data_IF_226362731290
#
_entry.id   IF_226362731290
#
_cell.length_a   1.000
_cell.length_b   1.000
_cell.length_c   1.000
_cell.angle_alpha   90.00
_cell.angle_beta   90.00
_cell.angle_gamma   90.00
#
_symmetry.space_group_name_H-M   'P 1'
#
loop_
_entity.id
_entity.type
_entity.pdbx_description
1 polymer ?
#
# COMPACT_ATOMS: atom_id res chain seq x y z
N UNK A 1 5.11 53.96 -24.14
CA UNK A 1 3.45 53.62 -24.72
C UNK A 1 3.49 52.79 -25.26
N UNK A 2 4.71 52.17 -26.00
CA UNK A 2 4.47 51.00 -26.47
C UNK A 2 4.64 49.81 -26.26
N UNK A 3 5.43 49.48 -24.69
CA UNK A 3 5.93 48.65 -23.84
C UNK A 3 4.43 48.30 -23.39
N UNK A 4 3.51 49.46 -23.04
CA UNK A 4 2.70 49.14 -22.07
C UNK A 4 1.19 48.32 -23.45
N UNK A 5 1.69 48.41 -24.39
CA UNK A 5 0.49 47.86 -25.31
C UNK A 5 0.59 46.37 -26.05
N UNK A 6 2.05 46.10 -25.50
CA UNK A 6 2.41 44.77 -25.47
C UNK A 6 2.36 43.91 -24.24
N UNK A 7 2.22 44.57 -23.15
CA UNK A 7 1.97 43.94 -22.10
C UNK A 7 0.80 43.14 -21.76
N UNK A 8 -0.11 44.64 -22.69
CA UNK A 8 -1.71 44.49 -22.67
C UNK A 8 -2.40 43.04 -23.69
N UNK A 9 -1.50 43.33 -24.86
CA UNK A 9 -1.87 42.03 -25.93
C UNK A 9 -1.40 40.98 -25.14
N UNK A 10 -0.16 40.81 -24.05
CA UNK A 10 0.20 39.04 -23.63
C UNK A 10 -1.03 39.28 -22.84
N UNK A 11 -1.81 39.65 -21.55
CA UNK A 11 -2.68 39.74 -21.10
C UNK A 11 -3.99 39.44 -21.56
N UNK A 12 -4.51 39.75 -22.29
CA UNK A 12 -5.54 39.40 -23.51
C UNK A 12 -5.42 38.35 -24.08
N UNK A 13 -4.99 37.83 -24.70
CA UNK A 13 -3.61 36.62 -25.28
C UNK A 13 -4.29 35.91 -24.23
N UNK A 14 -3.78 35.78 -22.99
CA UNK A 14 -3.89 34.84 -22.06
C UNK A 14 -5.39 34.33 -21.70
N UNK A 15 -6.26 35.52 -21.84
CA UNK A 15 -7.86 35.52 -21.31
C UNK A 15 -9.14 34.86 -22.77
N UNK A 16 -7.77 33.86 -23.39
CA UNK A 16 -9.23 33.13 -24.54
C UNK A 16 -9.58 31.88 -24.26
N UNK A 17 -10.60 32.00 -23.28
CA UNK A 17 -11.22 30.80 -23.01
C UNK A 17 -10.60 29.27 -22.85
N UNK A 18 -10.11 29.78 -21.61
CA UNK A 18 -10.34 28.46 -20.70
C UNK A 18 -11.55 27.98 -20.17
N UNK A 19 -12.34 27.80 -20.84
CA UNK A 19 -13.46 26.95 -20.45
C UNK A 19 -12.77 25.61 -19.95
N UNK A 20 -12.07 26.20 -18.25
CA UNK A 20 -11.47 24.92 -17.75
C UNK A 20 -12.66 24.50 -16.35
N UNK A 21 -12.90 23.29 -17.07
CA UNK A 21 -14.07 22.30 -16.77
C UNK A 21 -13.17 21.19 -15.40
N UNK A 22 -13.09 22.14 -14.48
CA UNK A 22 -13.22 21.90 -12.78
C UNK A 22 -14.12 21.11 -13.11
N UNK A 23 -13.31 19.42 -12.44
CA UNK A 23 -14.16 18.21 -12.26
C UNK A 23 -13.63 17.78 -10.81
N UNK A 24 -14.59 18.08 -9.84
CA UNK A 24 -14.75 18.01 -8.28
C UNK A 24 -15.07 16.36 -8.13
N UNK A 25 -14.39 15.37 -7.41
CA UNK A 25 -15.42 13.94 -7.42
C UNK A 25 -15.43 14.31 -5.79
N UNK A 26 -16.38 13.81 -5.05
CA UNK A 26 -16.37 13.52 -3.75
C UNK A 26 -16.26 11.49 -4.12
N UNK A 27 -15.35 10.73 -3.30
CA UNK A 27 -15.74 9.70 -3.64
C UNK A 27 -15.04 8.52 -2.12
N UNK A 28 -15.50 7.22 -1.87
CA UNK A 28 -14.85 6.40 -1.02
C UNK A 28 -15.28 5.30 -1.36
N UNK A 29 -14.57 4.45 0.15
CA UNK A 29 -15.02 2.68 0.40
C UNK A 29 -15.35 2.80 1.93
N UNK A 30 -16.22 2.32 2.03
CA UNK A 30 -17.32 2.18 3.79
C UNK A 30 -17.31 0.43 3.34
N UNK A 31 -16.22 0.02 4.79
CA UNK A 31 -15.80 -1.43 4.52
C UNK A 31 -16.07 -1.70 6.59
N UNK A 32 -16.95 -2.51 6.63
CA UNK A 32 -17.29 -2.97 8.17
C UNK A 32 -17.79 -4.59 7.90
N UNK A 33 -17.13 -5.14 9.18
CA UNK A 33 -17.24 -6.59 9.42
C UNK A 33 -17.49 -7.18 10.62
N UNK A 34 -17.88 -8.38 10.66
CA UNK A 34 -17.68 -8.89 11.89
C UNK A 34 -16.49 -9.93 12.20
N UNK A 35 -15.22 -10.12 12.71
CA UNK A 35 -14.58 -10.81 13.14
C UNK A 35 -14.74 -11.73 14.63
N UNK A 36 -14.19 -13.03 14.26
CA UNK A 36 -13.98 -14.06 15.35
C UNK A 36 -12.48 -14.50 15.13
N UNK A 37 -11.46 -14.06 16.34
CA UNK A 37 -10.63 -14.39 16.03
C UNK A 37 -10.21 -15.15 17.86
N UNK A 38 -8.83 -16.32 17.54
CA UNK A 38 -8.68 -16.79 18.80
C UNK A 38 -7.10 -16.21 18.84
N UNK A 39 -6.59 -16.92 20.46
CA UNK A 39 -5.07 -16.17 20.66
C UNK A 39 -5.25 -14.55 20.11
N UNK A 40 -6.34 -13.69 20.97
CA UNK A 40 -6.37 -12.57 20.50
C UNK A 40 -6.13 -11.45 21.69
N UNK A 41 -5.06 -12.66 22.33
CA UNK A 41 -4.76 -11.62 23.79
C UNK A 41 -3.69 -12.35 24.92
N UNK A 42 -3.13 -11.77 25.41
CA UNK A 42 -2.00 -12.62 26.04
C UNK A 42 -2.40 -13.59 27.27
N UNK A 43 -3.95 -13.68 27.63
CA UNK A 43 -4.05 -15.08 28.19
C UNK A 43 -4.99 -15.87 27.16
N UNK A 44 -4.15 -16.10 26.50
CA UNK A 44 -5.12 -16.81 25.24
C UNK A 44 -6.50 -16.47 24.72
N UNK A 45 -7.04 -15.73 25.30
CA UNK A 45 -8.51 -15.22 25.08
C UNK A 45 -8.65 -15.16 23.18
N UNK A 46 -9.99 -15.69 23.33
CA UNK A 46 -10.50 -15.53 21.88
C UNK A 46 -11.41 -14.24 21.81
N UNK A 47 -11.54 -13.53 20.61
CA UNK A 47 -12.70 -12.05 20.79
C UNK A 47 -13.61 -12.16 19.52
N UNK A 48 -14.48 -11.84 19.30
CA UNK A 48 -15.79 -11.50 18.36
C UNK A 48 -15.63 -9.70 18.75
N UNK A 49 -15.34 -9.19 17.48
CA UNK A 49 -15.20 -8.10 17.42
C UNK A 49 -16.43 -7.50 16.14
N UNK A 50 -16.45 -6.10 15.97
CA UNK A 50 -16.72 -5.48 14.99
C UNK A 50 -15.56 -4.94 14.21
N UNK A 51 -15.18 -4.73 13.02
CA UNK A 51 -14.21 -4.00 12.38
C UNK A 51 -14.00 -3.28 11.08
N UNK A 52 -13.51 -1.95 11.44
CA UNK A 52 -13.00 -1.44 10.09
C UNK A 52 -12.48 -1.89 9.39
N UNK A 53 -12.59 -2.35 7.78
CA UNK A 53 -11.88 -2.56 6.90
C UNK A 53 -11.51 -3.60 6.52
N UNK A 54 -12.29 -4.61 6.76
CA UNK A 54 -11.78 -6.43 6.79
C UNK A 54 -11.15 -6.63 5.36
N UNK A 55 -11.53 -6.09 4.35
CA UNK A 55 -11.51 -6.26 3.01
C UNK A 55 -10.68 -4.85 2.31
N UNK A 56 -11.28 -4.09 2.69
CA UNK A 56 -10.44 -2.64 2.45
C UNK A 56 -10.18 -1.56 3.81
N UNK A 57 -9.53 -0.54 3.60
CA UNK A 57 -9.28 0.22 4.52
C UNK A 57 -10.75 1.19 4.49
N UNK A 58 -11.34 1.63 5.01
CA UNK A 58 -12.20 2.37 4.55
C UNK A 58 -12.06 4.07 4.93
N UNK A 59 -12.63 4.20 3.73
CA UNK A 59 -11.62 6.06 3.31
C UNK A 59 -12.98 7.05 2.68
N UNK A 60 -12.60 8.05 2.39
CA UNK A 60 -13.54 9.35 2.09
C UNK A 60 -12.34 10.13 1.45
N UNK A 61 -12.52 10.91 0.71
CA UNK A 61 -11.87 11.96 -0.31
C UNK A 61 -12.21 12.70 -1.13
N UNK A 62 -11.63 13.87 -1.80
CA UNK A 62 -12.04 14.29 -2.49
C UNK A 62 -10.66 14.31 -3.77
N UNK A 63 -10.53 14.42 -5.12
CA UNK A 63 -9.93 14.69 -6.63
C UNK A 63 -10.54 15.34 -7.64
N UNK A 64 -9.94 15.85 -7.94
CA UNK A 64 -10.08 16.94 -9.16
C UNK A 64 -8.97 17.09 -10.06
N UNK A 65 -9.56 17.39 -11.06
CA UNK A 65 -8.52 17.92 -12.39
C UNK A 65 -8.61 18.95 -13.17
N UNK A 66 -8.52 19.80 -13.61
CA UNK A 66 -8.53 20.84 -14.19
C UNK A 66 -7.68 21.09 -15.92
N UNK A 67 -8.73 20.84 -16.96
CA UNK A 67 -7.77 20.94 -17.89
C UNK A 67 -7.25 22.46 -18.08
N UNK A 68 -5.81 22.29 -18.49
CA UNK A 68 -5.06 23.83 -18.64
C UNK A 68 -5.24 23.72 -20.40
N UNK A 69 -5.25 22.88 -21.17
CA UNK A 69 -4.96 23.05 -22.47
C UNK A 69 -3.89 22.43 -22.96
N UNK A 70 -3.98 21.58 -24.01
CA UNK A 70 -2.86 21.00 -24.56
C UNK A 70 -2.82 19.64 -24.69
N UNK A 71 -3.74 19.17 -23.30
CA UNK A 71 -3.56 18.05 -23.07
C UNK A 71 -2.95 17.82 -21.51
N UNK A 72 -2.80 19.16 -21.44
CA UNK A 72 -2.11 19.05 -19.95
C UNK A 72 -2.91 19.46 -18.74
N UNK A 73 -3.09 18.84 -17.85
CA UNK A 73 -4.31 19.15 -16.29
C UNK A 73 -3.68 19.07 -15.80
N UNK A 74 -3.88 20.14 -14.68
CA UNK A 74 -4.08 20.14 -12.93
C UNK A 74 -4.60 19.56 -12.19
N UNK A 75 -4.01 18.50 -11.69
CA UNK A 75 -5.08 17.39 -10.33
C UNK A 75 -4.30 17.31 -9.12
N UNK A 76 -5.54 17.06 -8.31
CA UNK A 76 -4.86 17.26 -6.83
C UNK A 76 -5.90 15.86 -6.31
N UNK A 77 -5.26 15.14 -4.97
CA UNK A 77 -6.15 14.15 -4.26
C UNK A 77 -5.96 14.50 -2.74
N UNK A 78 -7.16 14.01 -2.15
CA UNK A 78 -7.16 14.20 -0.77
C UNK A 78 -7.67 13.21 -0.32
N UNK A 79 -6.88 12.11 0.68
CA UNK A 79 -8.09 10.98 1.08
C UNK A 79 -7.41 10.98 2.71
N UNK A 80 -8.26 10.69 3.59
CA UNK A 80 -8.55 10.54 4.54
C UNK A 80 -9.10 9.16 5.00
N UNK A 81 -8.30 8.43 5.75
CA UNK A 81 -9.30 7.13 6.50
C UNK A 81 -11.00 7.34 7.60
N UNK A 82 -11.16 6.66 7.50
CA UNK A 82 -11.95 6.27 8.84
C UNK A 82 -12.69 5.10 9.31
N UNK A 83 -12.31 4.87 10.48
CA UNK A 83 -12.79 3.43 11.29
C UNK A 83 -14.06 3.44 11.71
N UNK A 84 -14.88 2.54 10.58
CA UNK A 84 -16.61 2.12 10.81
C UNK A 84 -16.83 1.72 11.65
N UNK A 85 -16.34 1.18 12.90
CA UNK A 85 -16.72 0.71 14.02
C UNK A 85 -16.41 1.65 15.47
N UNK A 86 -15.94 2.77 14.95
CA UNK A 86 -16.13 3.80 16.15
C UNK A 86 -16.19 5.02 15.42
N UNK A 87 -16.79 5.04 14.39
CA UNK A 87 -16.71 6.58 13.55
C UNK A 87 -15.76 7.69 13.77
N UNK A 88 -14.69 7.24 13.93
CA UNK A 88 -13.19 8.20 14.56
C UNK A 88 -12.67 8.20 12.84
N UNK A 89 -11.66 9.23 12.81
CA UNK A 89 -10.78 9.15 11.69
C UNK A 89 -9.39 8.60 12.51
N UNK A 90 -9.24 7.88 11.18
CA UNK A 90 -8.43 6.84 11.03
C UNK A 90 -7.03 7.38 10.91
N UNK A 91 -6.19 8.13 12.42
CA UNK A 91 -5.04 8.72 12.21
C UNK A 91 -4.96 10.33 11.34
N UNK A 92 -4.20 11.02 10.85
CA UNK A 92 -4.18 12.16 10.43
C UNK A 92 -5.07 12.34 9.18
N UNK A 93 -5.55 13.45 9.35
CA UNK A 93 -6.97 14.00 8.49
C UNK A 93 -6.86 13.13 6.92
N UNK A 94 -5.96 13.76 6.14
CA UNK A 94 -5.35 13.33 4.90
C UNK A 94 -4.89 12.27 4.93
N UNK A 95 -4.27 11.26 5.90
CA UNK A 95 -3.04 10.26 6.32
C UNK A 95 -2.66 9.75 4.94
N UNK A 96 -3.78 9.26 3.88
CA UNK A 96 -3.99 8.14 3.15
C UNK A 96 -3.10 9.28 1.83
N UNK A 97 -3.48 10.58 1.37
CA UNK A 97 -3.14 11.06 0.43
C UNK A 97 -3.30 12.48 0.61
N UNK A 98 -2.47 13.71 0.06
CA UNK A 98 -2.66 14.66 0.54
C UNK A 98 -1.43 15.52 -0.70
N UNK A 99 -1.94 15.60 -2.05
CA UNK A 99 -0.91 16.09 -3.07
C UNK A 99 -1.62 16.38 -4.24
N UNK A 100 -1.32 17.23 -4.87
CA UNK A 100 -1.22 18.08 -6.71
C UNK A 100 -0.12 17.76 -7.01
N UNK A 101 -0.62 18.17 -8.56
CA UNK A 101 0.23 17.94 -9.32
C UNK A 101 -0.46 18.32 -10.73
N UNK A 102 0.58 17.67 -11.84
CA UNK A 102 0.23 18.02 -13.40
C UNK A 102 0.17 16.36 -13.82
N UNK A 103 -0.88 16.50 -15.23
CA UNK A 103 -0.61 14.79 -15.57
C UNK A 103 -0.62 15.93 -17.56
N UNK A 104 0.08 14.67 -17.88
CA UNK A 104 0.17 15.40 -19.60
C UNK A 104 1.03 13.57 -20.33
N UNK A 105 0.83 14.05 -21.66
CA UNK A 105 1.69 13.56 -22.48
C UNK A 105 3.07 12.70 -22.16
N UNK A 106 3.54 13.02 -20.86
CA UNK A 106 4.81 13.07 -20.25
C UNK A 106 4.23 12.12 -19.33
N UNK A 107 3.13 11.78 -18.64
CA UNK A 107 2.88 11.18 -17.97
C UNK A 107 2.26 12.05 -16.18
N UNK A 108 2.33 11.75 -15.07
CA UNK A 108 2.17 12.41 -14.19
C UNK A 108 3.18 12.57 -13.08
N UNK A 109 2.91 13.95 -11.88
CA UNK A 109 4.22 14.10 -11.29
C UNK A 109 3.17 14.70 -10.43
N UNK A 110 3.48 14.61 -9.02
CA UNK A 110 2.44 14.72 -7.95
C UNK A 110 3.42 15.22 -6.79
N UNK A 111 3.52 16.25 -5.98
CA UNK A 111 4.36 16.54 -4.51
C UNK A 111 3.08 16.55 -3.62
N UNK A 112 3.95 16.11 -2.63
CA UNK A 112 2.78 15.96 -1.15
C UNK A 112 3.09 15.31 -0.28
N UNK A 113 1.73 14.17 -0.08
CA UNK A 113 1.90 13.09 0.94
C UNK A 113 0.94 12.36 -0.28
N UNK A 114 1.56 11.18 -0.64
CA UNK A 114 0.91 10.43 -1.49
C UNK A 114 1.67 8.62 -1.30
N UNK A 115 0.81 7.56 -1.85
CA UNK A 115 1.51 6.13 -1.37
C UNK A 115 2.54 6.16 -2.58
N UNK A 116 3.69 5.31 -2.36
CA UNK A 116 5.07 5.14 -2.79
C UNK A 116 4.35 4.59 -4.13
N UNK A 117 5.61 4.57 -5.18
CA UNK A 117 5.75 4.00 -6.41
C UNK A 117 5.14 2.36 -6.21
N UNK A 118 6.46 2.07 -5.31
CA UNK A 118 6.45 0.42 -4.95
C UNK A 118 4.77 -0.19 -4.57
N UNK A 119 4.02 0.39 -3.41
CA UNK A 119 2.56 0.35 -2.97
C UNK A 119 1.36 0.20 -4.46
N UNK A 120 1.76 1.44 -5.51
CA UNK A 120 0.75 1.09 -6.42
C UNK A 120 1.27 -0.11 -7.24
N UNK A 121 2.43 -0.47 -7.66
CA UNK A 121 2.79 -1.78 -8.16
C UNK A 121 2.48 -2.77 -7.40
N UNK A 122 2.75 -3.45 -6.29
CA UNK A 122 2.86 -4.32 -5.38
C UNK A 122 1.42 -4.57 -5.54
N UNK A 123 0.60 -3.81 -4.80
CA UNK A 123 -0.97 -4.33 -4.84
C UNK A 123 -2.23 -5.26 -5.76
N UNK A 124 -0.81 -4.71 -7.03
CA UNK A 124 -1.68 -5.77 -8.16
C UNK A 124 -1.11 -6.83 -8.26
N UNK A 125 -0.34 -7.53 -7.71
CA UNK A 125 0.33 -9.07 -7.38
C UNK A 125 0.02 -9.62 -6.00
N UNK A 126 -0.52 -8.08 -5.12
CA UNK A 126 -1.53 -9.59 -4.29
C UNK A 126 -2.63 -10.16 -4.19
N UNK A 127 -3.10 -11.06 -4.54
CA UNK A 127 -4.31 -11.99 -4.24
C UNK A 127 -5.36 -11.06 -3.36
N UNK A 128 -4.68 -11.18 -2.43
CA UNK A 128 -5.63 -10.44 -1.39
C UNK A 128 -5.99 -8.78 -1.20
N UNK A 129 -5.29 -8.18 -2.37
CA UNK A 129 -5.11 -6.81 -2.50
C UNK A 129 -4.89 -6.00 -1.31
N UNK A 130 -3.83 -6.14 -0.95
CA UNK A 130 -3.60 -5.25 0.45
C UNK A 130 -5.12 -5.49 1.60
N UNK A 131 -5.54 -6.27 1.63
CA UNK A 131 -6.79 -6.26 2.66
C UNK A 131 -6.07 -6.26 3.94
N UNK A 132 -6.51 -5.28 4.85
CA UNK A 132 -6.72 -5.06 6.34
C UNK A 132 -6.26 -6.29 7.22
N UNK A 133 -7.23 -7.39 6.74
CA UNK A 133 -7.57 -8.51 7.39
C UNK A 133 -7.02 -9.73 6.33
N UNK A 134 -5.42 -10.37 6.88
CA UNK A 134 -5.60 -11.14 6.19
C UNK A 134 -5.10 -11.42 4.72
N UNK A 135 -3.75 -10.04 4.27
CA UNK A 135 -2.54 -9.88 3.71
C UNK A 135 -1.64 -9.54 4.29
N UNK A 136 -0.82 -10.44 4.44
CA UNK A 136 0.99 -10.16 4.80
C UNK A 136 1.73 -9.26 3.60
N UNK A 137 1.14 -9.38 2.66
CA UNK A 137 1.99 -8.49 1.51
C UNK A 137 2.47 -6.98 2.01
N UNK A 138 1.74 -5.93 2.42
CA UNK A 138 2.27 -4.88 3.17
C UNK A 138 2.82 -4.77 4.71
N UNK A 139 2.79 -5.90 5.55
CA UNK A 139 2.61 -6.26 6.66
C UNK A 139 4.00 -6.18 7.25
N UNK A 140 4.43 -5.49 8.49
CA UNK A 140 5.52 -6.14 9.33
C UNK A 140 4.73 -5.95 10.51
N UNK A 141 4.52 -5.81 11.09
CA UNK A 141 3.70 -6.21 12.50
C UNK A 141 2.63 -7.81 12.73
N UNK A 142 2.38 -7.98 11.71
CA UNK A 142 1.63 -9.50 11.69
C UNK A 142 2.94 -10.76 11.71
N UNK A 143 3.72 -10.40 11.47
CA UNK A 143 5.07 -11.68 11.47
C UNK A 143 5.86 -11.61 12.38
N UNK A 144 5.55 -10.81 13.85
CA UNK A 144 5.61 -11.01 14.82
C UNK A 144 6.61 -9.29 14.86
N UNK A 145 7.88 -9.35 15.93
CA UNK A 145 8.35 -7.79 16.40
C UNK A 145 9.27 -7.86 15.72
N UNK A 146 9.88 -8.69 14.76
CA UNK A 146 10.64 -8.19 13.21
C UNK A 146 9.17 -7.55 12.24
N UNK A 147 9.85 -5.86 11.94
CA UNK A 147 8.97 -5.42 11.11
C UNK A 147 9.03 -5.59 9.47
N UNK A 148 9.15 -6.64 8.98
CA UNK A 148 9.74 -7.13 7.62
C UNK A 148 9.11 -5.82 6.14
N UNK A 149 7.70 -5.09 6.75
CA UNK A 149 6.82 -4.71 6.03
C UNK A 149 7.41 -3.38 5.26
N UNK A 150 6.40 -3.06 4.40
CA UNK A 150 7.15 -2.34 3.22
C UNK A 150 6.64 -0.53 3.76
N UNK A 151 7.06 0.38 3.31
CA UNK A 151 6.58 1.99 3.41
C UNK A 151 5.19 1.93 2.19
N UNK A 152 4.14 1.90 2.39
CA UNK A 152 2.76 2.39 1.89
C UNK A 152 2.97 4.07 1.51
N UNK A 153 3.06 4.57 2.24
CA UNK A 153 3.04 6.17 1.66
C UNK A 153 4.31 6.49 2.25
N UNK A 154 4.76 8.16 1.73
CA UNK A 154 5.60 8.85 1.76
C UNK A 154 5.25 10.04 2.01
N UNK A 155 5.44 11.03 2.81
CA UNK A 155 5.66 12.85 3.24
C UNK A 155 6.70 13.23 2.41
N UNK A 156 6.35 14.75 2.30
CA UNK A 156 7.42 15.43 1.60
C UNK A 156 8.13 14.99 0.47
N UNK A 157 6.44 14.37 -0.46
CA UNK A 157 7.60 13.42 -1.60
C UNK A 157 7.14 14.51 -2.79
N UNK A 158 8.15 14.26 -3.89
CA UNK A 158 7.85 14.10 -5.44
C UNK A 158 7.65 12.63 -6.12
N UNK A 159 6.69 12.72 -6.69
CA UNK A 159 6.55 11.05 -7.60
C UNK A 159 6.02 11.29 -9.00
N UNK A 160 6.67 10.62 -9.57
CA UNK A 160 6.59 10.31 -11.41
C UNK A 160 5.96 9.47 -11.24
N UNK A 161 4.87 9.35 -12.19
CA UNK A 161 4.30 7.98 -13.03
C UNK A 161 3.97 7.95 -14.29
N UNK A 162 4.82 6.90 -15.25
CA UNK A 162 4.49 7.29 -16.68
C UNK A 162 4.17 5.76 -17.32
N UNK A 163 3.17 6.24 -18.09
CA UNK A 163 2.78 4.60 -18.71
C UNK A 163 2.79 4.99 -20.57
N UNK A 164 3.06 3.00 -20.68
CA UNK A 164 3.23 3.13 -22.48
C UNK A 164 2.95 1.96 -22.54
N UNK A 165 1.73 1.91 -23.61
CA UNK A 165 1.92 0.30 -23.91
C UNK A 165 1.30 -0.28 -22.75
N UNK A 166 1.48 -1.12 -22.25
CA UNK A 166 1.15 -2.48 -21.30
C UNK A 166 2.29 -2.09 -19.86
N UNK A 167 2.76 -1.00 -20.08
CA UNK A 167 4.30 -0.84 -19.13
C UNK A 167 3.38 0.05 -17.92
N UNK A 168 3.92 -0.03 -16.52
CA UNK A 168 3.31 1.13 -16.25
C UNK A 168 4.75 1.54 -14.92
N UNK A 169 5.89 2.55 -14.85
CA UNK A 169 6.81 2.87 -14.42
C UNK A 169 6.89 4.09 -13.74
N UNK A 170 7.60 3.97 -12.92
CA UNK A 170 7.72 5.25 -11.64
C UNK A 170 8.53 5.30 -10.85
N UNK A 171 8.89 6.40 -10.14
CA UNK A 171 9.79 7.29 -9.15
C UNK A 171 9.30 7.66 -7.88
N UNK A 172 9.68 7.52 -6.73
CA UNK A 172 9.50 8.68 -5.63
C UNK A 172 10.35 9.17 -4.65
N UNK A 173 10.85 10.28 -4.68
CA UNK A 173 11.61 10.77 -3.53
C UNK A 173 10.63 11.01 -2.32
N UNK A 174 10.88 10.84 -1.22
CA UNK A 174 10.63 11.89 -0.47
C UNK A 174 11.61 12.56 0.73
N UNK A 175 11.33 13.55 1.08
CA UNK A 175 12.73 14.58 1.20
C UNK A 175 12.35 14.31 3.30
N UNK A 176 13.96 13.87 3.26
CA UNK A 176 14.14 14.15 4.54
C UNK A 176 13.85 15.52 5.23
N UNK A 177 14.36 16.40 4.93
CA UNK A 177 13.74 17.74 5.69
C UNK A 177 14.61 17.87 7.13
N UNK A 178 15.65 17.60 7.00
CA UNK A 178 16.92 17.40 7.86
C UNK A 178 17.83 18.50 7.74
N UNK A 179 17.99 19.37 8.50
CA UNK A 179 18.85 20.96 8.10
C UNK A 179 20.31 20.35 8.46
N UNK A 180 21.29 20.50 7.61
CA UNK A 180 22.64 20.22 7.84
C UNK A 180 23.08 18.48 7.03
N UNK A 181 21.79 18.04 6.96
CA UNK A 181 22.06 16.61 6.63
C UNK A 181 20.88 16.07 5.46
N UNK A 182 21.13 16.41 4.11
CA UNK A 182 19.69 15.88 3.13
C UNK A 182 19.73 14.58 3.26
N UNK A 183 20.23 13.86 3.69
CA UNK A 183 20.36 12.26 3.36
C UNK A 183 19.85 11.32 4.62
N UNK A 184 19.32 12.28 5.34
CA UNK A 184 19.36 11.89 6.38
C UNK A 184 17.02 11.72 6.43
N UNK A 185 16.79 10.49 7.66
CA UNK A 185 15.02 10.59 7.05
C UNK A 185 14.50 10.30 5.41
N UNK A 186 15.39 10.76 4.46
CA UNK A 186 15.17 10.68 2.44
C UNK A 186 14.70 9.08 2.55
N UNK A 187 13.62 9.22 1.43
CA UNK A 187 13.31 8.01 0.97
C UNK A 187 13.42 8.00 -0.50
N UNK A 188 12.73 6.60 -0.88
CA UNK A 188 13.24 6.13 -2.57
C UNK A 188 12.61 5.12 -2.69
N UNK A 189 11.25 5.41 -3.63
CA UNK A 189 10.77 4.26 -4.76
C UNK A 189 11.57 3.89 -5.85
N UNK A 190 11.37 3.62 -6.69
CA UNK A 190 11.18 3.07 -7.96
C UNK A 190 11.04 1.66 -8.40
N UNK A 191 9.92 1.41 -9.92
CA UNK A 191 10.03 -0.15 -10.42
C UNK A 191 9.34 0.61 -11.43
N UNK A 192 8.69 -0.75 -11.91
CA UNK A 192 7.93 -0.57 -13.47
C UNK A 192 6.92 -2.28 -13.03
N UNK A 193 6.06 -2.26 -14.29
CA UNK A 193 5.41 -3.30 -13.85
C UNK A 193 4.84 -3.34 -15.61
N UNK A 194 4.57 -4.55 -16.05
CA UNK A 194 4.23 -5.09 -17.44
C UNK A 194 3.06 -5.98 -17.39
N UNK A 195 2.20 -5.81 -17.99
CA UNK A 195 0.92 -5.90 -18.68
C UNK A 195 0.41 -6.80 -20.22
N UNK A 196 0.49 -8.01 -20.47
CA UNK A 196 -0.21 -8.16 -21.66
C UNK A 196 0.12 -9.47 -21.96
N UNK A 197 -0.82 -9.78 -23.10
CA UNK A 197 -0.78 -11.35 -23.28
C UNK A 197 -1.54 -12.40 -22.11
N UNK A 198 -2.09 -11.71 -20.85
CA UNK A 198 -2.61 -12.55 -20.24
C UNK A 198 -1.80 -12.49 -19.12
N UNK A 199 -0.28 -12.04 -19.26
CA UNK A 199 0.72 -12.29 -18.03
C UNK A 199 0.75 -10.79 -17.75
N UNK A 200 1.11 -10.87 -16.83
CA UNK A 200 1.97 -9.70 -15.91
C UNK A 200 3.09 -9.85 -14.85
N UNK A 201 4.35 -8.75 -15.25
CA UNK A 201 5.60 -9.00 -14.54
C UNK A 201 5.29 -7.54 -13.71
N UNK A 202 6.45 -7.58 -12.55
CA UNK A 202 6.41 -6.28 -11.98
C UNK A 202 8.11 -6.34 -10.82
N UNK A 203 8.95 -5.55 -10.83
CA UNK A 203 9.99 -5.22 -10.33
C UNK A 203 9.91 -3.74 -9.47
N UNK A 204 10.08 -3.71 -8.40
CA UNK A 204 10.21 -2.45 -7.66
C UNK A 204 11.09 -2.56 -6.48
N UNK A 205 11.74 -1.31 -6.15
CA UNK A 205 13.10 -1.06 -4.92
C UNK A 205 12.56 0.03 -4.46
N UNK A 206 12.56 -0.11 -3.36
CA UNK A 206 12.78 0.98 -2.11
C UNK A 206 14.08 1.14 -0.98
N UNK A 207 13.88 2.16 -0.48
CA UNK A 207 14.90 2.47 0.49
C UNK A 207 14.39 3.52 1.20
N UNK A 208 14.31 3.32 2.88
CA UNK A 208 14.28 4.55 4.22
C UNK A 208 15.25 5.12 4.99
N UNK A 209 15.70 5.86 5.26
CA UNK A 209 16.57 5.97 5.52
C UNK A 209 16.03 6.76 7.10
N UNK A 210 17.28 6.34 7.70
CA UNK A 210 16.82 6.70 9.07
C UNK A 210 17.66 8.19 9.38
N UNK A 211 17.54 8.84 10.42
CA UNK A 211 18.61 9.69 10.98
C UNK A 211 20.04 9.34 11.66
N UNK A 212 20.87 9.63 11.36
CA UNK A 212 22.16 9.53 12.22
C UNK A 212 22.57 9.84 13.41
N UNK A 213 22.93 8.61 13.47
CA UNK A 213 22.95 8.11 14.94
C UNK A 213 24.28 9.12 15.31
N UNK A 214 24.68 10.08 16.23
CA UNK A 214 25.76 11.09 16.47
C UNK A 214 27.00 9.99 16.96
N UNK A 215 26.79 8.93 17.92
CA UNK A 215 27.56 7.80 18.62
C UNK A 215 28.80 7.47 17.33
N UNK A 216 28.26 6.98 16.16
CA UNK A 216 28.69 6.20 14.78
C UNK A 216 29.28 6.61 13.76
N UNK A 217 28.15 8.10 13.38
CA UNK A 217 27.99 8.60 12.22
C UNK A 217 27.42 7.99 10.86
N UNK A 218 26.61 7.05 11.53
CA UNK A 218 25.68 6.06 10.68
C UNK A 218 24.71 6.08 10.84
N UNK A 219 23.70 6.00 9.91
CA UNK A 219 22.19 5.35 10.05
C UNK A 219 21.77 4.99 9.87
N UNK A 220 20.03 4.33 10.64
CA UNK A 220 19.22 3.04 9.70
C UNK A 220 19.46 3.44 8.45
N UNK A 221 18.89 2.12 7.89
CA UNK A 221 18.68 2.14 5.94
C UNK A 221 18.21 0.81 5.86
N UNK A 222 16.66 0.82 5.77
CA UNK A 222 15.74 0.01 5.31
C UNK A 222 15.60 -0.08 3.49
N UNK A 223 16.38 -0.90 3.28
CA UNK A 223 15.64 -1.77 1.86
C UNK A 223 14.92 -2.56 1.67
N UNK A 224 13.91 -2.46 0.83
CA UNK A 224 13.25 -3.45 0.00
C UNK A 224 13.16 -3.62 -1.15
N UNK A 225 13.62 -4.86 -1.89
CA UNK A 225 12.94 -5.22 -3.31
C UNK A 225 12.00 -5.90 -3.32
N UNK A 226 11.41 -5.94 -4.58
CA UNK A 226 9.85 -6.89 -4.55
C UNK A 226 9.68 -7.67 -5.96
N UNK A 227 9.28 -8.14 -6.21
CA UNK A 227 8.96 -9.26 -7.54
C UNK A 227 7.53 -9.77 -7.75
N UNK A 228 6.95 -9.37 -8.64
CA UNK A 228 5.77 -10.00 -8.80
C UNK A 228 5.60 -10.52 -9.96
N UNK A 229 4.14 -11.79 -10.33
CA UNK A 229 3.94 -12.03 -11.48
C UNK A 229 2.38 -12.96 -11.57
N UNK A 230 2.14 -12.56 -12.42
CA UNK A 230 0.25 -12.59 -12.71
C UNK A 230 0.25 -13.48 -13.78
N UNK A 231 -1.26 -14.42 -14.08
CA UNK A 231 -1.36 -14.67 -15.30
C UNK A 231 -2.47 -15.29 -15.11
N UNK A 232 -3.69 -14.87 -15.88
CA UNK A 232 -4.84 -14.58 -16.25
C UNK A 232 -5.41 -15.67 -17.24
N UNK A 233 -6.02 -16.96 -16.89
CA UNK A 233 -6.87 -18.05 -17.94
C UNK A 233 -7.95 -17.96 -17.77
N UNK A 234 -8.68 -17.09 -18.56
CA UNK A 234 -10.20 -17.18 -18.83
C UNK A 234 -10.54 -16.64 -16.84
N UNK A 235 -11.25 -17.54 -16.46
CA UNK A 235 -12.14 -16.81 -14.92
C UNK A 235 -10.83 -16.84 -14.24
N UNK A 236 -9.72 -17.26 -14.58
CA UNK A 236 -8.59 -17.45 -13.65
C UNK A 236 -7.22 -16.48 -13.23
N UNK A 237 -7.29 -15.89 -12.11
CA UNK A 237 -6.02 -15.44 -12.10
C UNK A 237 -5.00 -15.91 -11.00
N UNK A 238 -4.31 -16.16 -11.25
CA UNK A 238 -3.12 -16.61 -10.23
C UNK A 238 -1.87 -15.59 -10.34
N UNK A 239 -1.40 -15.34 -8.74
CA UNK A 239 -0.45 -14.26 -8.44
C UNK A 239 0.52 -14.55 -7.75
N UNK A 240 1.61 -14.38 -7.95
CA UNK A 240 2.60 -14.84 -7.37
C UNK A 240 3.48 -13.19 -6.69
N UNK A 241 4.81 -13.20 -5.67
CA UNK A 241 5.36 -12.51 -5.23
C UNK A 241 6.48 -12.86 -4.18
N UNK A 242 6.93 -11.87 -4.29
CA UNK A 242 8.27 -11.34 -3.12
C UNK A 242 8.61 -10.10 -2.83
N UNK A 243 9.14 -10.31 -1.39
CA UNK A 243 9.94 -9.04 -0.79
C UNK A 243 10.97 -9.35 -0.45
N UNK A 244 12.25 -9.34 -0.50
CA UNK A 244 13.29 -9.10 0.26
C UNK A 244 13.82 -7.80 0.88
N UNK A 245 13.64 -7.49 2.24
CA UNK A 245 13.60 -7.20 3.20
C UNK A 245 15.20 -7.14 4.25
N UNK A 246 15.73 -5.60 4.23
CA UNK A 246 16.75 -5.54 4.92
C UNK A 246 16.91 -4.04 5.48
N UNK A 247 17.12 -4.20 7.15
CA UNK A 247 17.19 -3.01 8.01
C UNK A 247 18.80 -3.30 8.35
N UNK A 248 19.81 -2.55 7.95
CA UNK A 248 21.20 -1.74 8.46
C UNK A 248 20.53 -0.86 9.46
N UNK A 249 21.20 -1.18 10.62
CA UNK A 249 21.23 -0.51 11.77
C UNK A 249 22.27 0.54 11.76
N UNK A 250 22.34 1.71 12.23
CA UNK A 250 23.03 2.72 12.30
C UNK A 250 23.75 2.57 13.62
N UNK A 251 23.73 2.03 14.67
CA UNK A 251 24.11 1.79 16.14
C UNK A 251 24.65 0.66 15.64
N UNK A 252 26.13 1.03 16.50
CA UNK A 252 27.23 -0.13 16.51
C UNK A 252 26.85 -1.17 17.22
N UNK A 253 27.41 -2.31 16.79
CA UNK A 253 27.21 -4.10 16.51
C UNK A 253 25.72 -4.43 17.03
N UNK A 254 25.05 -3.72 16.23
CA UNK A 254 23.63 -4.56 16.34
C UNK A 254 23.41 -4.83 15.00
N UNK A 255 23.03 -6.28 14.90
CA UNK A 255 22.96 -7.00 13.39
C UNK A 255 21.96 -6.45 12.34
N UNK A 256 22.28 -6.62 11.35
CA UNK A 256 21.20 -6.40 10.49
C UNK A 256 19.68 -7.38 10.98
N UNK A 257 18.87 -6.57 10.54
CA UNK A 257 17.86 -7.21 10.56
C UNK A 257 17.31 -8.02 8.45
N UNK A 258 16.67 -9.31 8.75
CA UNK A 258 16.67 -9.49 7.57
C UNK A 258 15.35 -10.52 7.29
N UNK A 259 14.76 -10.83 6.26
CA UNK A 259 13.78 -11.45 6.16
C UNK A 259 12.72 -11.39 4.79
N UNK A 260 12.89 -12.71 4.04
CA UNK A 260 12.40 -12.62 2.94
C UNK A 260 10.64 -12.84 2.97
N UNK A 261 9.77 -11.85 2.37
CA UNK A 261 7.98 -12.25 2.45
C UNK A 261 7.85 -13.17 1.18
N UNK A 262 6.98 -14.12 0.99
CA UNK A 262 6.35 -14.66 -0.75
C UNK A 262 5.41 -14.75 -0.17
N UNK A 263 4.91 -14.83 -0.86
CA UNK A 263 3.00 -15.20 -1.12
C UNK A 263 2.75 -15.49 -2.66
N UNK A 264 1.37 -16.29 -2.79
CA UNK A 264 1.27 -17.05 -3.96
C UNK A 264 -0.56 -17.17 -3.62
N UNK A 265 -1.39 -16.96 -4.52
CA UNK A 265 -2.77 -17.13 -4.54
C UNK A 265 -3.51 -17.18 -6.09
N UNK A 266 -4.31 -17.31 -6.05
CA UNK A 266 -5.17 -17.63 -6.93
C UNK A 266 -6.57 -17.49 -6.84
N UNK A 267 -7.19 -16.55 -8.18
CA UNK A 267 -8.60 -15.54 -7.78
C UNK A 267 -9.51 -16.10 -8.87
N UNK A 268 -11.03 -17.02 -8.65
CA UNK A 268 -11.74 -17.56 -9.68
C UNK A 268 -12.80 -16.29 -9.61
N UNK A 269 -13.21 -15.96 -10.62
CA UNK A 269 -14.55 -14.78 -11.65
C UNK A 269 -15.89 -15.84 -11.83
N UNK A 270 -16.38 -15.99 -11.29
CA UNK A 270 -17.50 -16.62 -11.73
C UNK A 270 -19.11 -15.49 -11.01
N UNK A 271 -19.19 -14.66 -12.02
CA UNK A 271 -20.29 -13.99 -11.42
C UNK A 271 -21.23 -14.43 -10.86
N UNK A 272 -22.43 -14.09 -9.74
CA UNK A 272 -21.95 -12.82 -9.20
C UNK A 272 -20.54 -13.05 -7.85
N UNK A 273 -19.97 -14.39 -7.87
CA UNK A 273 -19.27 -14.80 -6.77
C UNK A 273 -17.50 -14.39 -7.66
N UNK A 274 -16.89 -13.53 -6.42
CA UNK A 274 -15.51 -14.13 -6.72
C UNK A 274 -14.26 -14.34 -5.59
N UNK A 275 -13.53 -15.83 -6.03
CA UNK A 275 -13.23 -16.25 -4.55
C UNK A 275 -12.21 -16.28 -4.85
N UNK A 276 -11.20 -16.44 -3.81
CA UNK A 276 -9.74 -16.00 -3.89
C UNK A 276 -8.85 -16.98 -2.81
N UNK A 277 -8.10 -17.53 -2.94
CA UNK A 277 -7.03 -18.51 -1.86
C UNK A 277 -5.39 -18.11 -2.01
N UNK A 278 -4.75 -17.71 -0.54
CA UNK A 278 -3.89 -17.19 -0.83
C UNK A 278 -3.04 -17.95 0.00
N UNK A 279 -1.74 -17.99 0.28
CA UNK A 279 -0.50 -18.50 1.28
C UNK A 279 0.57 -17.21 1.36
N UNK A 280 0.75 -16.55 2.16
CA UNK A 280 1.62 -16.01 2.82
C UNK A 280 2.76 -16.57 3.44
N UNK A 281 4.12 -16.54 3.44
CA UNK A 281 5.29 -17.22 4.38
C UNK A 281 6.38 -15.80 4.31
N UNK A 282 7.09 -15.78 5.83
CA UNK A 282 8.25 -15.21 5.84
C UNK A 282 8.96 -16.02 6.38
N UNK A 283 10.53 -15.97 5.29
CA UNK A 283 11.07 -16.77 5.90
C UNK A 283 12.39 -15.54 7.10
N UNK A 284 12.01 -15.70 7.97
CA UNK A 284 13.16 -14.86 8.63
C UNK A 284 14.30 -14.89 9.16
N UNK A 285 15.42 -14.13 9.26
CA UNK A 285 16.72 -14.42 9.14
C UNK A 285 17.35 -13.27 10.39
N UNK A 286 18.38 -13.67 10.45
CA UNK A 286 19.05 -13.11 11.61
C UNK A 286 18.51 -12.84 12.88
N UNK A 287 17.51 -13.34 13.13
CA UNK A 287 17.09 -12.94 14.53
C UNK A 287 17.56 -13.39 15.85
N UNK A 288 17.80 -12.69 16.25
CA UNK A 288 18.44 -13.00 17.99
C UNK A 288 18.22 -13.62 18.87
N UNK A 289 17.13 -14.91 18.51
CA UNK A 289 17.02 -16.02 19.30
C UNK A 289 17.70 -17.00 18.20
N UNK A 290 18.54 -16.80 17.33
CA UNK A 290 19.12 -17.71 16.47
C UNK A 290 18.17 -18.74 15.82
N UNK A 291 16.69 -18.57 16.00
CA UNK A 291 15.90 -19.91 15.49
C UNK A 291 15.00 -19.28 14.18
N UNK A 292 15.00 -20.27 13.76
CA UNK A 292 14.16 -19.70 12.28
C UNK A 292 13.01 -20.26 12.57
N UNK A 293 12.00 -18.84 12.70
CA UNK A 293 10.80 -19.03 13.10
C UNK A 293 9.54 -19.12 11.50
N UNK A 294 9.49 -18.79 10.81
CA UNK A 294 9.30 -18.70 9.47
C UNK A 294 7.66 -18.48 9.59
N UNK A 295 7.03 -17.85 10.05
CA UNK A 295 5.81 -17.50 10.04
C UNK A 295 4.84 -17.97 8.60
N UNK A 296 3.83 -18.38 8.85
CA UNK A 296 2.92 -18.84 7.40
C UNK A 296 1.76 -18.69 7.43
N UNK A 297 0.64 -18.26 6.55
CA UNK A 297 -0.68 -17.78 6.61
C UNK A 297 -0.94 -18.32 5.47
N UNK A 298 -2.50 -18.72 5.62
CA UNK A 298 -3.05 -19.51 4.63
C UNK A 298 -4.72 -18.64 4.82
N UNK A 299 -4.80 -18.37 3.44
CA UNK A 299 -6.41 -17.43 3.53
C UNK A 299 -7.02 -17.78 2.43
N UNK A 300 -8.64 -18.40 2.71
CA UNK A 300 -10.05 -18.03 1.58
C UNK A 300 -10.75 -17.24 1.82
N UNK A 301 -10.92 -16.53 0.67
CA UNK A 301 -12.36 -15.53 0.26
C UNK A 301 -13.28 -15.62 -0.57
N UNK A 302 -14.43 -15.59 -0.06
CA UNK A 302 -15.54 -15.73 -1.04
C UNK A 302 -16.12 -14.27 -1.04
N UNK A 303 -16.44 -13.79 -1.72
CA UNK A 303 -16.99 -12.17 -2.33
C UNK A 303 -18.40 -12.73 -3.18
N UNK A 304 -19.35 -11.61 -2.78
CA UNK A 304 -20.79 -11.65 -3.30
C UNK A 304 -21.25 -10.63 -3.85
N UNK A 305 -20.96 -10.29 -4.99
CA UNK A 305 -21.51 -8.58 -5.87
C UNK A 305 -22.96 -8.29 -5.85
N UNK A 306 -23.74 -7.99 -4.54
CA UNK A 306 -24.69 -7.35 -5.28
C UNK A 306 -25.43 -6.28 -6.07
N UNK A 307 -24.18 -5.38 -6.40
CA UNK A 307 -24.13 -4.66 -6.91
C UNK A 307 -22.65 -3.94 -7.53
N UNK A 308 -22.68 -3.39 -8.41
CA UNK A 308 -21.39 -2.47 -9.12
C UNK A 308 -20.71 -2.27 -8.01
N UNK A 309 -20.91 -1.69 -7.23
CA UNK A 309 -20.69 -0.29 -5.88
C UNK A 309 -20.47 -1.52 -4.71
N UNK A 310 -21.53 -2.88 -4.95
CA UNK A 310 -22.00 -3.43 -3.20
C UNK A 310 -21.09 -4.73 -3.16
N UNK A 311 -20.34 -5.49 -2.38
CA UNK A 311 -20.00 -6.37 -1.80
C UNK A 311 -20.26 -6.67 -0.59
N UNK A 312 -20.48 -8.20 -0.48
CA UNK A 312 -20.99 -9.03 0.45
C UNK A 312 -19.06 -9.57 0.64
N UNK A 313 -18.49 -10.27 1.47
CA UNK A 313 -17.54 -11.21 1.92
C UNK A 313 -17.54 -12.22 2.88
N UNK A 314 -17.02 -12.78 2.93
CA UNK A 314 -16.83 -14.00 3.96
C UNK A 314 -15.16 -14.15 3.92
N UNK A 315 -14.51 -14.62 4.86
CA UNK A 315 -12.92 -15.15 4.73
C UNK A 315 -12.02 -15.55 6.00
N UNK A 316 -12.14 -16.66 5.84
CA UNK A 316 -11.19 -17.25 6.58
C UNK A 316 -9.53 -17.63 6.51
N UNK A 317 -8.83 -16.97 7.65
CA UNK A 317 -7.25 -17.56 7.22
C UNK A 317 -6.77 -17.89 8.74
N UNK A 318 -5.69 -18.46 8.77
CA UNK A 318 -4.95 -19.61 9.83
C UNK A 318 -3.25 -19.05 9.42
N UNK A 319 -3.11 -18.20 10.40
CA UNK A 319 -1.51 -18.59 11.09
C UNK A 319 -0.60 -18.99 11.73
N UNK A 320 0.90 -19.54 11.51
CA UNK A 320 1.33 -20.44 12.28
C UNK A 320 3.08 -20.12 12.29
N UNK A 321 3.30 -19.97 12.92
CA UNK A 321 5.10 -20.18 13.10
C UNK A 321 6.03 -20.86 14.56
N UNK A 322 7.04 -21.40 14.34
CA UNK A 322 7.57 -22.09 14.87
C UNK A 322 8.38 -21.57 16.31
N UNK A 323 8.88 -22.11 17.70
CA UNK A 323 10.30 -21.86 18.05
C UNK A 323 9.64 -20.31 18.91
N UNK A 324 8.45 -20.14 18.98
CA UNK A 324 7.47 -19.25 19.85
C UNK A 324 7.41 -18.15 19.82
N UNK A 325 7.25 -17.88 18.20
CA UNK A 325 7.19 -16.91 17.36
C UNK A 325 6.01 -16.28 17.24
N UNK A 326 5.50 -15.26 17.36
CA UNK A 326 3.55 -14.67 17.89
C UNK A 326 3.94 -14.22 16.86
N UNK A 327 2.52 -14.80 16.55
CA UNK A 327 1.31 -14.40 15.02
C UNK A 327 0.49 -13.94 14.70
N UNK A 328 0.26 -12.88 14.22
CA UNK A 328 -1.24 -12.29 14.07
C UNK A 328 -1.85 -11.98 12.76
N UNK A 329 -2.87 -12.71 12.01
CA UNK A 329 -4.08 -12.43 11.12
C UNK A 329 -3.58 -11.04 10.42
N UNK A 330 -4.25 -10.08 11.16
CA UNK A 330 -4.67 -8.35 10.94
C UNK A 330 -2.87 -8.26 10.48
N UNK A 331 -2.89 -6.85 9.49
CA UNK A 331 -1.69 -6.45 9.29
C UNK A 331 -1.19 -5.88 10.46
N UNK A 332 -2.56 -5.05 11.12
CA UNK A 332 -2.18 -4.05 11.65
C UNK A 332 -2.15 -4.19 13.68
N UNK A 333 -2.87 -5.65 13.72
CA UNK A 333 -2.75 -6.42 15.18
C UNK A 333 -1.33 -7.15 15.63
N UNK A 334 -0.92 -7.17 16.72
CA UNK A 334 0.08 -7.61 17.36
C UNK A 334 -0.33 -9.49 17.20
N UNK A 335 0.70 -10.71 17.39
CA UNK A 335 0.58 -11.54 17.95
C UNK A 335 0.31 -12.10 19.17
N UNK A 336 -0.63 -12.99 19.61
CA UNK A 336 -0.34 -13.13 21.07
C UNK A 336 0.04 -14.75 21.25
N UNK A 337 -0.33 -15.79 20.30
CA UNK A 337 0.02 -16.96 20.27
C UNK A 337 0.74 -17.18 19.06
N UNK A 338 1.22 -18.31 18.59
CA UNK A 338 2.63 -19.21 17.85
C UNK A 338 1.42 -19.46 16.72
N UNK A 339 0.32 -20.17 16.82
CA UNK A 339 -1.20 -20.04 16.32
C UNK A 339 -2.04 -18.48 15.85
N UNK A 340 -2.96 -18.11 15.24
CA UNK A 340 -4.07 -17.50 15.21
C UNK A 340 -4.83 -18.22 14.01
N UNK A 341 -6.15 -18.00 14.69
CA UNK A 341 -7.35 -18.40 13.32
C UNK A 341 -8.39 -17.29 13.67
N UNK A 342 -8.84 -16.63 12.47
CA UNK A 342 -9.64 -16.16 12.01
C UNK A 342 -10.89 -16.14 11.43
N UNK A 343 -12.04 -15.46 11.48
CA UNK A 343 -13.11 -15.41 10.85
C UNK A 343 -14.09 -14.36 10.50
N UNK A 344 -14.20 -13.92 9.34
CA UNK A 344 -14.57 -12.82 9.18
C UNK A 344 -15.82 -12.64 8.22
N UNK A 345 -16.77 -11.61 8.10
CA UNK A 345 -17.84 -11.22 7.23
C UNK A 345 -17.81 -9.93 7.37
N UNK A 346 -18.03 -9.23 5.79
CA UNK A 346 -18.71 -8.00 5.97
C UNK A 346 -19.33 -7.37 5.08
N UNK A 347 -19.47 -6.14 5.11
CA UNK A 347 -19.93 -5.30 3.20
C UNK A 347 -19.17 -4.74 3.29
N UNK A 348 -18.92 -4.54 1.98
CA UNK A 348 -17.91 -2.91 1.37
C UNK A 348 -19.24 -2.25 0.25
N UNK A 349 -19.18 -0.76 0.72
CA UNK A 349 -19.82 0.00 -0.39
C UNK A 349 -18.81 0.94 -0.87
N UNK A 350 -18.63 1.11 -2.83
CA UNK A 350 -18.11 2.04 -3.28
C UNK A 350 -18.88 3.63 -3.68
N UNK A 351 -18.47 4.50 -3.56
CA UNK A 351 -19.59 5.42 -3.90
C UNK A 351 -18.27 6.39 -4.51
#
# INVERSE_FOLDING_TARGET
MKKSALALAILAALSLNASAQTNVQVYGIVDAGVEYVNHAAANDGSQVRVISGGKNTSRWGFRGSEDLGGGLKAIFNLEGGILMDTGAQDGNLFKRQANVGLEGAFGQVVIGRSFTTTYDLVIKFDPMGFAPNYSWATSGSATGPSKYGMTTAFDNLIKYTGRTGGFTYGATIGMGEQAGNNADSRKYAVGGSWFGGGFGAMAAYEQVNGNTVAATGNRDKTTAFHLGGEYKAGPMTYQVGMRGYKLQAGKAATPDLRGDTYWAGATYLVYPWTLTGAVYHVNTKNLPSAKDADPTMYVARAMYSLSKRVWLYAAVAHASADHGQLVGLSRDDPGFGTTQTGVTTGIQYRF
#
